data_IF_417987540201
#
_entry.id   IF_417987540201
#
_cell.length_a   1.000
_cell.length_b   1.000
_cell.length_c   1.000
_cell.angle_alpha   90.00
_cell.angle_beta   90.00
_cell.angle_gamma   90.00
#
_symmetry.space_group_name_H-M   'P 1'
#
loop_
_entity.id
_entity.type
_entity.pdbx_description
1 polymer ?
#
# COMPACT_ATOMS: atom_id res chain seq x y z
N UNK A 1 1.05 -3.43 -20.25
CA UNK A 1 2.93 -4.34 -20.07
C UNK A 1 2.58 -5.15 -18.72
N UNK A 2 1.79 -5.07 -18.09
CA UNK A 2 2.03 -6.62 -17.09
C UNK A 2 1.85 -7.40 -17.66
N UNK A 3 0.41 -8.02 -18.28
CA UNK A 3 0.11 -9.00 -18.91
C UNK A 3 1.17 -9.90 -19.71
N UNK A 4 1.63 -8.69 -20.42
CA UNK A 4 3.39 -9.39 -21.44
C UNK A 4 4.25 -9.86 -20.78
N UNK A 5 4.76 -9.21 -18.95
CA UNK A 5 6.08 -9.99 -18.65
C UNK A 5 5.00 -11.00 -17.68
N UNK A 6 4.37 -11.28 -16.96
CA UNK A 6 3.48 -12.43 -16.87
C UNK A 6 3.56 -13.74 -17.81
N UNK A 7 3.07 -13.20 -19.00
CA UNK A 7 3.20 -14.91 -20.10
C UNK A 7 4.97 -15.00 -20.25
N UNK A 8 5.77 -13.37 -20.25
CA UNK A 8 7.09 -13.84 -20.58
C UNK A 8 7.98 -14.76 -19.63
N UNK A 9 7.73 -14.09 -18.38
CA UNK A 9 7.69 -15.55 -17.17
C UNK A 9 7.27 -16.57 -17.22
N UNK A 10 5.75 -17.14 -17.64
CA UNK A 10 5.24 -18.37 -17.40
C UNK A 10 6.32 -19.16 -18.73
N UNK A 11 6.61 -18.37 -19.43
CA UNK A 11 7.75 -19.29 -20.71
C UNK A 11 8.67 -19.42 -20.65
N UNK A 12 9.07 -18.36 -19.73
CA UNK A 12 10.65 -19.15 -19.45
C UNK A 12 10.81 -20.06 -17.97
N UNK A 13 9.56 -20.31 -17.59
CA UNK A 13 9.14 -21.43 -16.44
C UNK A 13 8.97 -22.74 -17.02
N UNK A 14 8.40 -22.38 -18.30
CA UNK A 14 8.09 -24.09 -18.94
C UNK A 14 9.35 -24.49 -19.70
N UNK A 15 10.00 -22.73 -19.97
CA UNK A 15 11.73 -23.45 -21.22
C UNK A 15 12.47 -24.33 -20.38
N UNK A 16 12.76 -23.78 -18.65
CA UNK A 16 13.51 -24.06 -17.45
C UNK A 16 13.57 -25.66 -17.87
N UNK A 17 11.67 -25.92 -17.05
CA UNK A 17 10.76 -27.12 -17.07
C UNK A 17 11.71 -28.25 -18.21
N UNK A 18 11.47 -27.79 -19.64
CA UNK A 18 11.80 -28.84 -20.53
C UNK A 18 13.19 -28.65 -21.14
N UNK A 19 13.78 -28.06 -20.68
CA UNK A 19 15.33 -27.94 -20.57
C UNK A 19 16.24 -29.21 -19.54
N UNK A 20 15.49 -29.17 -18.05
CA UNK A 20 15.74 -30.05 -17.15
C UNK A 20 14.97 -31.27 -17.61
N UNK A 21 13.99 -31.54 -18.44
CA UNK A 21 13.33 -32.80 -19.19
C UNK A 21 14.69 -33.24 -19.84
N UNK A 22 14.94 -32.46 -20.65
CA UNK A 22 16.11 -32.97 -21.84
C UNK A 22 17.37 -33.50 -21.62
N UNK A 23 17.51 -32.61 -20.43
CA UNK A 23 19.02 -32.78 -19.56
C UNK A 23 19.13 -34.13 -18.91
N UNK A 24 17.67 -34.63 -18.52
CA UNK A 24 17.47 -36.20 -17.54
C UNK A 24 18.03 -37.26 -19.25
N UNK A 25 16.81 -36.76 -20.07
CA UNK A 25 16.43 -37.42 -21.10
C UNK A 25 17.76 -37.77 -21.66
N UNK A 26 18.58 -37.14 -22.42
CA UNK A 26 19.86 -37.30 -23.06
C UNK A 26 21.02 -37.35 -22.23
N UNK A 27 21.24 -37.13 -20.90
CA UNK A 27 22.18 -37.40 -20.44
C UNK A 27 23.52 -35.94 -20.43
N UNK A 28 22.99 -35.01 -20.96
CA UNK A 28 23.87 -34.08 -21.56
C UNK A 28 24.37 -32.98 -20.40
N UNK A 29 25.41 -32.87 -19.87
CA UNK A 29 25.77 -31.52 -19.07
C UNK A 29 25.38 -30.65 -19.82
N UNK A 30 25.15 -30.54 -21.53
CA UNK A 30 25.12 -28.58 -21.94
C UNK A 30 24.01 -28.28 -21.47
N UNK A 31 23.05 -29.55 -21.46
CA UNK A 31 21.20 -28.65 -21.24
C UNK A 31 21.18 -28.47 -19.29
N UNK A 32 22.19 -28.75 -18.76
CA UNK A 32 22.18 -28.75 -17.39
C UNK A 32 22.94 -27.58 -17.27
N UNK A 33 23.70 -26.62 -17.82
CA UNK A 33 24.79 -25.68 -17.60
C UNK A 33 23.72 -24.78 -18.17
N UNK A 34 22.73 -25.32 -19.62
CA UNK A 34 21.55 -23.62 -19.82
C UNK A 34 20.66 -24.09 -18.95
N UNK A 35 20.33 -24.71 -18.58
CA UNK A 35 19.10 -24.89 -16.93
C UNK A 35 19.51 -24.09 -15.76
N UNK A 36 20.45 -24.15 -15.73
CA UNK A 36 21.05 -23.10 -14.56
C UNK A 36 21.53 -21.76 -14.81
N UNK A 37 21.69 -21.64 -16.32
CA UNK A 37 21.98 -20.20 -16.35
C UNK A 37 20.09 -19.52 -16.28
N UNK A 38 19.43 -20.14 -16.65
CA UNK A 38 18.08 -19.75 -16.57
C UNK A 38 17.87 -19.10 -15.64
N UNK A 39 17.68 -19.47 -14.27
CA UNK A 39 17.14 -18.47 -13.25
C UNK A 39 17.61 -17.32 -12.83
N UNK A 40 18.58 -17.11 -13.14
CA UNK A 40 19.59 -15.73 -13.83
C UNK A 40 18.84 -14.78 -14.44
N UNK A 41 18.54 -15.32 -15.34
CA UNK A 41 17.48 -14.36 -16.77
C UNK A 41 15.71 -14.45 -16.12
N UNK A 42 14.99 -14.96 -15.91
CA UNK A 42 13.75 -15.19 -15.12
C UNK A 42 13.79 -13.69 -14.28
N UNK A 43 15.26 -13.88 -13.50
CA UNK A 43 15.07 -12.94 -11.74
C UNK A 43 14.46 -11.43 -12.90
N UNK A 44 15.20 -11.11 -14.12
CA UNK A 44 14.93 -9.55 -14.59
C UNK A 44 13.74 -9.63 -15.18
N UNK A 45 13.00 -10.99 -15.17
CA UNK A 45 11.76 -10.57 -15.93
C UNK A 45 10.59 -10.47 -15.12
N UNK A 46 10.59 -10.55 -13.36
CA UNK A 46 9.77 -11.20 -12.38
C UNK A 46 9.11 -9.61 -12.79
N UNK A 47 7.85 -9.65 -12.24
CA UNK A 47 6.85 -8.42 -12.12
C UNK A 47 6.87 -7.87 -10.90
N UNK A 48 7.22 -6.84 -10.99
CA UNK A 48 6.93 -5.94 -10.15
C UNK A 48 6.08 -5.98 -9.01
N UNK A 49 6.17 -6.54 -7.83
CA UNK A 49 4.84 -7.18 -6.86
C UNK A 49 5.54 -5.49 -6.34
N UNK A 50 3.83 -4.58 -6.71
CA UNK A 50 3.98 -3.21 -6.01
C UNK A 50 3.82 -3.67 -4.42
N UNK A 51 4.38 -3.23 -3.89
CA UNK A 51 4.43 -3.36 -1.85
C UNK A 51 4.06 -2.40 -1.45
N UNK A 52 2.93 -1.37 -2.04
CA UNK A 52 1.98 -0.05 -1.56
C UNK A 52 1.41 -0.20 -2.30
N UNK A 53 -0.28 0.39 -1.85
CA UNK A 53 -1.07 0.56 -2.61
C UNK A 53 -1.08 2.11 -2.50
N UNK A 54 -1.53 2.53 -3.53
CA UNK A 54 -1.83 4.45 -3.88
C UNK A 54 -3.32 4.40 -3.89
N UNK A 55 -4.25 5.46 -2.78
CA UNK A 55 -5.06 5.99 -3.09
C UNK A 55 -4.90 7.49 -4.51
N UNK A 56 -5.19 6.77 -5.90
CA UNK A 56 -5.10 7.68 -6.88
C UNK A 56 -6.68 8.70 -6.95
N UNK A 57 -6.86 9.60 -8.02
CA UNK A 57 -7.87 10.09 -8.52
C UNK A 57 -8.63 9.00 -8.81
N UNK A 58 -8.02 8.08 -10.18
CA UNK A 58 -8.86 7.05 -10.28
C UNK A 58 -9.68 6.13 -9.84
N UNK A 59 -9.55 6.21 -8.55
CA UNK A 59 -10.43 5.53 -7.63
C UNK A 59 -11.26 5.94 -6.99
N UNK A 60 -11.40 7.53 -7.13
CA UNK A 60 -12.75 7.99 -6.65
C UNK A 60 -14.10 7.24 -6.67
N UNK A 61 -14.09 6.57 -7.84
CA UNK A 61 -15.63 5.42 -7.65
C UNK A 61 -15.93 4.64 -6.91
N UNK A 62 -14.04 4.22 -6.28
CA UNK A 62 -14.49 2.91 -5.66
C UNK A 62 -14.22 3.14 -4.17
N UNK A 63 -13.53 4.48 -4.39
CA UNK A 63 -13.28 4.78 -2.31
C UNK A 63 -13.35 6.49 -2.31
N UNK A 64 -14.41 6.53 -0.99
CA UNK A 64 -14.62 8.26 -0.85
C UNK A 64 -13.54 8.46 0.77
N UNK A 65 -13.28 9.57 0.33
CA UNK A 65 -12.51 10.51 1.31
C UNK A 65 -13.26 11.51 1.72
N UNK A 66 -13.56 11.27 3.17
CA UNK A 66 -14.46 12.42 4.09
C UNK A 66 -14.16 13.03 5.13
N UNK A 67 -13.62 14.12 4.86
CA UNK A 67 -13.19 15.09 6.93
C UNK A 67 -14.46 15.36 7.06
N UNK A 68 -15.04 15.04 8.49
CA UNK A 68 -16.14 15.31 9.54
C UNK A 68 -15.42 16.22 10.32
N UNK A 69 -15.57 17.42 10.29
CA UNK A 69 -15.42 18.36 11.07
C UNK A 69 -15.81 18.60 12.29
N UNK A 70 -16.12 17.93 13.33
CA UNK A 70 -16.99 17.73 14.95
C UNK A 70 -16.21 18.04 15.64
N UNK A 71 -16.21 19.97 15.67
CA UNK A 71 -15.23 20.39 16.65
C UNK A 71 -14.26 19.76 17.25
N UNK A 72 -13.42 19.68 18.73
CA UNK A 72 -12.81 19.22 18.68
C UNK A 72 -11.90 18.16 18.41
N UNK A 73 -12.67 17.68 18.05
CA UNK A 73 -13.00 15.59 17.54
C UNK A 73 -13.03 15.43 16.45
N UNK A 74 -12.26 16.26 15.29
CA UNK A 74 -12.61 15.88 13.68
C UNK A 74 -11.98 14.30 13.68
N UNK A 75 -12.94 13.58 12.75
CA UNK A 75 -12.56 12.80 11.92
C UNK A 75 -12.53 12.68 10.54
N UNK A 76 -11.87 11.98 10.14
CA UNK A 76 -11.13 11.70 8.59
C UNK A 76 -12.13 9.93 8.18
N UNK A 77 -12.96 9.91 7.47
CA UNK A 77 -13.35 8.70 7.09
C UNK A 77 -13.26 8.17 5.79
N UNK A 78 -12.16 6.77 6.02
CA UNK A 78 -11.60 6.43 4.33
C UNK A 78 -12.97 5.13 4.17
N UNK A 79 -14.08 5.49 3.30
CA UNK A 79 -14.94 4.30 2.78
C UNK A 79 -14.24 4.08 1.60
N UNK A 80 -14.37 2.60 1.01
CA UNK A 80 -14.33 2.03 0.02
C UNK A 80 -15.42 0.89 -0.23
N UNK A 81 -15.40 0.42 -1.67
CA UNK A 81 -15.83 -0.82 -1.87
C UNK A 81 -14.87 -2.24 -1.28
N UNK A 82 -15.71 -3.68 -0.96
CA UNK A 82 -15.20 -4.70 -0.65
C UNK A 82 -14.24 -4.98 -1.72
N UNK A 83 -13.11 -5.83 -0.98
CA UNK A 83 -11.76 -6.11 -2.23
C UNK A 83 -10.95 -5.08 -2.42
N UNK A 84 -11.00 -3.61 -2.45
CA UNK A 84 -10.55 -2.79 -2.45
C UNK A 84 -9.08 -2.58 -1.93
N UNK A 85 -9.17 -3.02 -0.71
CA UNK A 85 -7.88 -3.29 0.26
C UNK A 85 -7.13 -3.91 0.02
N UNK A 86 -5.95 -4.21 -0.16
CA UNK A 86 -5.08 -5.54 -0.27
C UNK A 86 -4.40 -5.79 0.83
N UNK A 87 -5.01 -6.07 2.11
CA UNK A 87 -4.72 -6.03 3.07
C UNK A 87 -3.36 -7.10 3.57
N UNK A 88 -3.35 -8.19 2.44
CA UNK A 88 -2.06 -9.21 2.44
C UNK A 88 -1.20 -8.92 1.78
N UNK A 89 -1.43 -8.10 0.66
CA UNK A 89 -0.05 -7.55 -0.29
C UNK A 89 0.46 -6.52 -0.01
N UNK A 90 -0.34 -5.35 -0.08
CA UNK A 90 0.19 -4.09 0.51
C UNK A 90 0.93 -4.23 1.92
N UNK A 91 1.97 -3.67 2.08
CA UNK A 91 2.13 -3.31 3.11
C UNK A 91 1.67 -1.75 3.33
N UNK A 92 1.64 -0.63 2.94
CA UNK A 92 0.96 0.03 2.76
C UNK A 92 -0.25 0.59 2.14
N UNK A 93 -0.95 1.34 2.64
CA UNK A 93 -2.18 2.17 1.50
C UNK A 93 -1.82 3.79 2.23
N UNK A 94 -1.72 4.14 0.97
CA UNK A 94 -1.35 5.73 0.80
C UNK A 94 -2.19 6.26 0.08
N UNK A 95 -2.61 7.75 0.83
CA UNK A 95 -3.58 8.80 0.56
C UNK A 95 -2.63 10.04 0.07
N UNK A 96 -3.28 10.64 -0.43
CA UNK A 96 -2.87 12.32 -0.61
C UNK A 96 -4.21 13.02 0.85
N UNK A 97 -3.46 13.92 1.17
CA UNK A 97 -3.97 14.94 2.29
C UNK A 97 -4.86 15.90 1.56
N UNK A 98 -4.72 16.52 -0.24
CA UNK A 98 -5.51 16.88 -1.07
C UNK A 98 -6.32 16.21 -1.35
N UNK A 99 -7.02 15.13 -1.25
CA UNK A 99 -8.04 14.19 -2.04
C UNK A 99 -8.91 14.30 -0.84
N UNK A 100 -8.95 15.02 0.59
CA UNK A 100 -10.06 14.88 1.64
C UNK A 100 -10.93 15.87 0.88
N UNK A 101 -12.35 15.33 0.74
CA UNK A 101 -13.21 16.44 1.04
C UNK A 101 -13.74 17.08 2.04
N UNK A 102 -13.61 17.88 2.35
CA UNK A 102 -14.30 19.04 3.59
C UNK A 102 -15.90 18.78 2.58
N UNK A 103 -16.82 17.92 3.58
CA UNK A 103 -18.05 18.00 3.25
C UNK A 103 -19.01 18.24 4.86
N UNK A 104 -19.49 19.50 4.79
CA UNK A 104 -20.43 19.98 5.73
C UNK A 104 -21.64 18.78 6.09
N UNK A 105 -21.52 17.40 5.40
CA UNK A 105 -23.14 16.80 5.15
C UNK A 105 -23.17 16.22 6.78
N UNK A 106 -23.99 16.01 7.22
CA UNK A 106 -24.37 15.31 8.42
C UNK A 106 -24.16 13.42 7.98
N UNK A 107 -23.59 13.07 8.93
CA UNK A 107 -23.20 11.27 8.73
C UNK A 107 -23.91 10.73 8.24
N UNK A 108 -25.47 11.22 7.86
CA UNK A 108 -26.61 10.22 7.32
C UNK A 108 -26.78 10.18 5.97
N UNK A 109 -25.61 11.03 5.32
CA UNK A 109 -26.00 10.45 3.42
C UNK A 109 -24.92 9.54 3.21
N UNK A 110 -24.46 8.74 3.98
CA UNK A 110 -24.25 6.95 3.68
C UNK A 110 -25.01 6.10 3.53
N UNK A 111 -25.45 5.61 2.34
CA UNK A 111 -26.51 4.70 1.41
C UNK A 111 -26.55 3.79 2.45
N UNK A 112 -27.81 3.91 3.58
CA UNK A 112 -28.06 2.93 4.70
C UNK A 112 -28.87 1.73 3.48
N UNK A 113 -27.74 0.48 3.21
CA UNK A 113 -27.82 -0.51 2.41
C UNK A 113 -27.39 -1.73 2.44
N UNK A 114 -26.11 -1.95 3.17
CA UNK A 114 -25.53 -3.04 3.37
C UNK A 114 -25.13 -3.32 5.38
N UNK A 115 -26.26 -4.02 5.62
CA UNK A 115 -25.49 -4.83 7.24
C UNK A 115 -24.59 -5.04 7.53
N UNK A 116 -23.21 -4.17 6.70
CA UNK A 116 -21.61 -4.81 7.56
C UNK A 116 -20.98 -4.33 7.08
N UNK A 117 -21.33 -2.35 7.60
CA UNK A 117 -20.38 -1.65 7.60
C UNK A 117 -19.47 -1.85 9.21
N UNK A 118 -18.07 -2.53 9.14
CA UNK A 118 -16.75 -2.98 9.63
C UNK A 118 -16.77 -1.92 10.37
N UNK A 119 -16.36 -0.59 10.27
CA UNK A 119 -15.77 0.58 10.47
C UNK A 119 -14.32 0.14 11.56
N UNK A 120 -13.16 0.43 11.28
CA UNK A 120 -11.88 0.18 12.12
C UNK A 120 -11.28 1.49 12.35
N UNK A 121 -11.09 2.05 13.64
CA UNK A 121 -10.35 3.01 13.70
C UNK A 121 -8.74 2.51 13.47
N UNK A 122 -7.96 3.71 12.68
CA UNK A 122 -6.89 3.85 12.62
C UNK A 122 -6.16 4.52 13.45
N UNK A 123 -4.54 4.04 14.13
CA UNK A 123 -4.33 4.75 15.42
C UNK A 123 -2.83 4.99 14.69
N UNK A 124 -2.70 6.37 15.29
CA UNK A 124 -1.43 7.00 15.31
C UNK A 124 0.05 6.26 15.32
N UNK A 125 -0.01 5.40 15.68
CA UNK A 125 1.11 4.21 14.95
C UNK A 125 0.97 3.41 14.06
N UNK A 126 -0.12 3.35 13.95
CA UNK A 126 -0.47 3.02 11.77
C UNK A 126 -0.40 4.25 11.44
N UNK A 127 0.11 5.18 11.52
CA UNK A 127 -0.06 6.01 10.37
C UNK A 127 1.65 6.33 10.22
N UNK A 128 2.15 6.81 9.24
CA UNK A 128 3.53 7.19 8.61
C UNK A 128 2.87 8.14 7.45
N UNK A 129 3.98 9.14 7.47
CA UNK A 129 4.64 9.76 6.47
C UNK A 129 4.91 9.57 5.41
N UNK A 130 4.74 9.47 3.86
CA UNK A 130 5.41 9.30 2.96
C UNK A 130 6.98 9.87 3.21
N UNK A 131 8.13 8.97 2.88
CA UNK A 131 9.53 9.71 2.75
C UNK A 131 9.99 10.38 1.91
N UNK A 132 9.58 10.29 0.65
CA UNK A 132 9.61 11.32 -0.79
C UNK A 132 8.51 11.99 -1.06
N UNK A 133 7.34 11.67 -0.10
CA UNK A 133 6.50 12.62 -1.15
C UNK A 133 5.24 13.33 -0.34
N UNK A 134 5.81 15.25 -0.15
CA UNK A 134 4.88 15.56 1.02
C UNK A 134 3.58 15.22 0.36
N UNK A 135 2.76 15.65 2.04
CA UNK A 135 1.36 15.24 1.52
C UNK A 135 0.65 13.92 1.63
N UNK A 136 1.78 12.88 1.34
CA UNK A 136 1.34 11.50 1.80
C UNK A 136 1.48 11.07 2.73
N UNK A 137 0.13 10.62 3.03
CA UNK A 137 -0.03 9.57 4.17
C UNK A 137 0.08 8.27 4.19
N UNK A 138 0.74 7.36 4.92
CA UNK A 138 0.43 6.67 4.81
C UNK A 138 -0.34 5.36 5.75
N UNK A 139 -1.29 4.42 5.79
CA UNK A 139 -1.49 3.65 6.69
C UNK A 139 -0.74 2.24 6.91
N UNK A 140 -0.45 1.83 7.49
CA UNK A 140 0.10 0.20 8.01
C UNK A 140 -0.64 -0.99 7.47
N UNK A 141 -1.27 -1.56 6.51
CA UNK A 141 -1.86 -2.64 6.48
C UNK A 141 -1.71 -3.80 7.31
N UNK A 142 -0.68 -4.01 7.63
CA UNK A 142 -0.26 -5.74 8.03
C UNK A 142 -0.66 -5.10 9.77
N UNK A 143 -0.44 -3.85 10.26
CA UNK A 143 -0.75 -3.73 12.12
C UNK A 143 -2.22 -3.42 12.15
N UNK A 144 -2.57 -3.45 11.13
CA UNK A 144 -4.14 -2.98 11.00
C UNK A 144 -4.30 -4.32 10.82
N UNK A 145 -4.12 -5.21 10.20
CA UNK A 145 -4.79 -6.82 9.95
C UNK A 145 -4.38 -7.81 11.34
N UNK A 146 -2.96 -7.65 11.78
CA UNK A 146 -2.93 -7.93 12.61
C UNK A 146 -4.06 -7.73 14.30
N UNK A 147 -4.33 -6.40 14.21
CA UNK A 147 -5.04 -5.99 15.11
C UNK A 147 -6.75 -6.67 15.06
N UNK A 148 -7.41 -6.92 13.66
CA UNK A 148 -8.25 -7.10 13.11
C UNK A 148 -8.60 -8.67 13.56
N UNK A 149 -7.41 -9.65 13.78
CA UNK A 149 -6.97 -10.79 13.93
C UNK A 149 -7.88 -10.74 15.76
N UNK A 150 -7.46 -10.11 16.81
CA UNK A 150 -8.73 -10.28 17.57
C UNK A 150 -9.94 -9.24 17.63
N UNK A 151 -10.56 -9.17 16.77
CA UNK A 151 -12.02 -9.11 16.38
C UNK A 151 -13.23 -9.59 16.10
N UNK A 152 -13.71 -10.11 16.10
CA UNK A 152 -15.34 -10.95 15.95
C UNK A 152 -15.57 -10.11 14.07
N UNK A 153 -14.22 -9.57 13.79
CA UNK A 153 -14.52 -9.11 12.17
C UNK A 153 -13.48 -9.18 11.67
N UNK A 154 -13.51 -9.86 10.24
CA UNK A 154 -13.02 -10.50 8.91
C UNK A 154 -11.92 -9.11 8.17
N UNK A 155 -10.96 -9.11 8.31
CA UNK A 155 -10.36 -8.02 6.92
C UNK A 155 -11.43 -8.03 5.63
N UNK A 156 -12.02 -8.67 5.52
CA UNK A 156 -12.87 -8.33 4.35
C UNK A 156 -14.18 -8.12 4.57
N UNK A 157 -14.61 -7.87 5.80
CA UNK A 157 -15.53 -6.97 5.90
C UNK A 157 -15.59 -5.69 6.24
N UNK A 158 -14.49 -5.69 6.67
CA UNK A 158 -14.13 -3.96 6.71
C UNK A 158 -14.04 -2.91 5.62
N UNK A 159 -15.40 -2.39 5.30
CA UNK A 159 -15.64 -1.67 4.55
C UNK A 159 -14.57 0.40 4.70
N UNK A 160 -14.80 0.29 5.99
CA UNK A 160 -14.41 1.82 6.46
C UNK A 160 -13.47 1.65 7.42
N UNK A 161 -12.27 3.03 7.05
CA UNK A 161 -11.04 3.35 7.93
C UNK A 161 -11.49 4.70 8.73
N UNK A 162 -11.72 4.83 10.42
CA UNK A 162 -12.00 6.43 10.58
C UNK A 162 -10.22 6.51 11.17
N UNK A 163 -9.75 8.08 10.99
CA UNK A 163 -8.80 8.33 11.57
C UNK A 163 -9.10 9.89 12.23
N UNK A 164 -8.59 9.64 13.30
CA UNK A 164 -8.33 11.08 14.10
C UNK A 164 -7.82 12.18 13.46
N UNK A 165 -8.37 13.20 12.86
CA UNK A 165 -7.97 14.31 12.15
C UNK A 165 -6.65 14.91 13.17
N UNK A 166 -6.73 15.18 14.76
CA UNK A 166 -5.88 15.28 15.21
C UNK A 166 -3.88 14.74 14.70
N UNK A 167 -4.26 12.90 14.82
CA UNK A 167 -3.07 12.48 14.40
C UNK A 167 -2.67 11.96 12.55
N UNK A 168 -3.41 12.74 12.40
CA UNK A 168 -3.09 13.75 10.97
C UNK A 168 -2.75 14.89 10.51
N UNK A 169 -2.68 16.27 11.47
CA UNK A 169 -2.05 17.25 11.46
C UNK A 169 -0.40 16.80 12.39
N UNK A 170 -0.66 15.91 13.20
CA UNK A 170 0.93 15.56 13.75
C UNK A 170 1.46 14.97 12.89
N UNK A 171 0.69 13.90 12.00
CA UNK A 171 2.17 13.53 10.94
C UNK A 171 2.34 14.21 9.77
N UNK A 172 1.50 15.41 9.48
CA UNK A 172 1.82 16.58 8.39
C UNK A 172 3.33 17.46 9.14
N UNK A 173 3.04 17.88 10.22
CA UNK A 173 4.09 18.51 11.68
C UNK A 173 4.99 17.76 10.93
N UNK A 174 5.42 16.48 11.86
CA UNK A 174 6.08 15.50 11.47
C UNK A 174 7.19 15.55 10.10
N UNK A 175 6.03 15.36 9.01
CA UNK A 175 6.49 15.60 7.96
C UNK A 175 7.52 17.04 7.32
N UNK A 176 6.71 18.09 7.84
CA UNK A 176 7.38 19.23 7.64
C UNK A 176 9.00 19.43 8.02
N UNK A 177 8.82 19.12 9.65
CA UNK A 177 9.89 19.04 10.44
C UNK A 177 11.01 17.84 9.55
N UNK A 178 10.86 17.14 9.44
CA UNK A 178 11.71 16.34 8.89
C UNK A 178 12.52 16.72 7.34
N UNK A 179 11.83 17.63 6.77
CA UNK A 179 12.17 18.52 5.41
C UNK A 179 13.12 19.50 5.38
N UNK A 180 13.45 20.32 6.81
CA UNK A 180 14.50 20.59 6.71
C UNK A 180 15.35 20.30 6.99
N UNK A 181 16.08 20.34 5.84
CA UNK A 181 17.96 19.64 6.13
C UNK A 181 18.61 20.11 6.66
N UNK A 182 19.24 19.75 8.05
CA UNK A 182 20.22 20.49 8.90
C UNK A 182 21.64 21.06 8.00
N UNK A 183 21.48 21.97 7.26
CA UNK A 183 22.52 22.48 7.06
C UNK A 183 23.70 22.52 8.39
N UNK A 184 24.57 22.14 8.11
CA UNK A 184 25.23 21.66 9.38
C UNK A 184 26.72 22.65 8.84
N UNK A 185 26.55 24.03 8.82
CA UNK A 185 27.56 24.64 8.00
C UNK A 185 28.18 25.15 9.24
N UNK A 186 29.53 24.17 9.78
CA UNK A 186 30.57 24.74 10.72
C UNK A 186 32.31 24.41 9.62
N UNK A 187 32.29 25.02 8.68
CA UNK A 187 33.81 25.63 8.47
C UNK A 187 34.57 26.16 8.61
N UNK A 188 34.98 25.59 10.59
CA UNK A 188 35.57 26.59 11.41
C UNK A 188 36.68 26.60 10.54
N UNK A 189 37.19 27.88 10.17
CA UNK A 189 38.58 28.15 10.09
C UNK A 189 39.48 28.03 11.44
N UNK A 190 40.36 27.18 11.52
CA UNK A 190 42.06 27.42 12.74
C UNK A 190 43.02 27.44 11.13
N UNK A 191 43.37 28.97 11.45
CA UNK A 191 45.01 29.36 10.94
C UNK A 191 45.57 28.54 11.79
#
# INVERSE_FOLDING_TARGET
MHKMKTRLFAASLVAFAVLLGLAVYYESTVYLYAASALPILIVIWLPDIERHQYIRPKHRKRVSLRVHSGGVNGKVTISFDPGFVRWRKAGKLYFHLDSLKREEAPETNMKPGKAADAGLPVLSYDLSAHPSKPGWIGIDLKQLAERTAGLSVTTDEVTRLTIRLGDLEEMAVRQMANAVPVTSGSKQMQA
#
